data_IF_427485836570
#
_entry.id   IF_427485836570
#
_cell.length_a   1.000
_cell.length_b   1.000
_cell.length_c   1.000
_cell.angle_alpha   90.00
_cell.angle_beta   90.00
_cell.angle_gamma   90.00
#
_symmetry.space_group_name_H-M   'P 1'
#
loop_
_entity.id
_entity.type
_entity.pdbx_description
1 polymer ?
#
# COMPACT_ATOMS: atom_id res chain seq x y z
N UNK A 1 9.02 -4.30 -29.83
CA UNK A 1 9.20 -2.79 -30.61
C UNK A 1 8.01 -2.16 -30.11
N UNK A 2 7.16 -2.31 -31.58
CA UNK A 2 5.81 -1.13 -31.61
C UNK A 2 4.86 -0.59 -30.90
N UNK A 3 4.41 -2.18 -29.69
CA UNK A 3 3.71 -1.77 -28.94
C UNK A 3 4.88 -1.08 -27.58
N UNK A 4 5.74 -0.60 -27.73
CA UNK A 4 6.03 -0.40 -25.96
C UNK A 4 6.47 1.21 -26.77
N UNK A 5 7.02 1.63 -27.67
CA UNK A 5 6.69 2.82 -28.53
C UNK A 5 5.40 3.90 -27.98
N UNK A 6 4.18 2.84 -28.90
CA UNK A 6 3.26 3.23 -28.68
C UNK A 6 2.89 3.46 -27.25
N UNK A 7 2.65 2.73 -26.33
CA UNK A 7 2.43 2.98 -24.61
C UNK A 7 3.48 4.30 -23.97
N UNK A 8 4.76 4.10 -24.54
CA UNK A 8 5.83 5.44 -24.27
C UNK A 8 4.70 6.83 -25.00
N UNK A 9 4.59 6.90 -26.18
CA UNK A 9 3.32 8.34 -26.63
C UNK A 9 2.06 8.36 -25.57
N UNK A 10 1.51 6.91 -25.27
CA UNK A 10 0.14 7.52 -24.72
C UNK A 10 0.84 7.86 -23.32
N UNK A 11 1.72 7.62 -22.79
CA UNK A 11 2.51 8.19 -21.54
C UNK A 11 2.37 9.20 -21.56
N UNK A 12 3.03 9.95 -22.65
CA UNK A 12 3.38 12.00 -22.61
C UNK A 12 2.32 11.94 -22.94
N UNK A 13 1.19 11.50 -23.70
CA UNK A 13 -0.21 12.21 -23.82
C UNK A 13 -0.98 12.18 -22.66
N UNK A 14 -0.67 11.21 -21.76
CA UNK A 14 -1.14 11.77 -20.18
C UNK A 14 -0.73 13.03 -19.89
N UNK A 15 1.03 12.44 -19.64
CA UNK A 15 1.35 13.87 -18.76
C UNK A 15 1.26 15.38 -19.51
N UNK A 16 1.24 15.29 -20.62
CA UNK A 16 0.86 16.93 -21.09
C UNK A 16 -0.91 16.92 -20.72
N UNK A 17 -1.65 16.04 -20.82
CA UNK A 17 -3.28 16.25 -19.97
C UNK A 17 -2.80 16.49 -18.86
N UNK A 18 -2.25 16.12 -17.72
CA UNK A 18 -2.46 15.93 -16.47
C UNK A 18 -1.84 17.25 -16.22
N UNK A 19 -1.04 17.71 -16.85
CA UNK A 19 -0.04 19.65 -16.56
C UNK A 19 -1.31 20.71 -16.83
N UNK A 20 -1.81 20.23 -18.11
CA UNK A 20 -2.66 20.95 -18.41
C UNK A 20 -3.97 21.42 -17.75
N UNK A 21 -4.55 19.91 -16.93
CA UNK A 21 -5.72 20.12 -15.95
C UNK A 21 -4.92 20.76 -14.52
N UNK A 22 -3.81 20.82 -14.29
CA UNK A 22 -3.56 21.19 -12.77
C UNK A 22 -2.87 22.99 -13.60
N UNK A 23 -2.65 23.73 -15.01
CA UNK A 23 -2.75 24.35 -15.00
C UNK A 23 -3.91 25.34 -14.79
N UNK A 24 -5.14 24.77 -15.26
CA UNK A 24 -6.46 24.99 -15.45
C UNK A 24 -7.39 25.35 -14.44
N UNK A 25 -6.78 24.42 -13.03
CA UNK A 25 -7.02 24.14 -12.23
C UNK A 25 -6.56 24.49 -10.87
N UNK A 26 -5.85 25.78 -10.68
CA UNK A 26 -5.29 25.89 -9.49
C UNK A 26 -5.87 25.42 -8.02
N UNK A 27 -5.01 24.84 -7.56
CA UNK A 27 -4.97 24.56 -5.95
C UNK A 27 -6.18 22.88 -6.15
N UNK A 28 -6.74 22.43 -7.26
CA UNK A 28 -6.71 20.81 -7.62
C UNK A 28 -5.68 19.42 -6.37
N UNK A 29 -6.57 18.77 -6.03
CA UNK A 29 -5.68 17.73 -5.23
C UNK A 29 -5.81 17.06 -6.02
N UNK A 30 -4.89 16.37 -6.34
CA UNK A 30 -4.36 15.18 -6.85
C UNK A 30 -3.83 13.70 -5.99
N UNK A 31 -4.68 12.95 -6.62
CA UNK A 31 -4.67 11.76 -5.63
C UNK A 31 -4.29 10.37 -6.87
N UNK A 32 -3.49 9.25 -6.10
CA UNK A 32 -3.59 8.30 -6.77
C UNK A 32 -3.94 6.95 -6.23
N UNK A 33 -4.47 6.06 -6.59
CA UNK A 33 -4.78 4.91 -5.62
C UNK A 33 -4.42 3.25 -7.03
N UNK A 34 -4.00 2.41 -6.41
CA UNK A 34 -3.56 1.53 -7.11
C UNK A 34 -3.63 -0.26 -6.20
N UNK A 35 -3.83 -1.00 -6.78
CA UNK A 35 -4.46 -2.51 -6.26
C UNK A 35 -2.84 -3.18 -6.10
N UNK A 36 -2.19 -3.74 -4.46
CA UNK A 36 -0.81 -4.52 -4.47
C UNK A 36 -1.35 -6.08 -4.09
N UNK A 37 -1.42 -7.34 -4.33
CA UNK A 37 -1.41 -8.40 -3.77
C UNK A 37 0.27 -8.50 -2.80
N UNK A 38 -0.59 -8.56 -1.59
CA UNK A 38 0.54 -9.49 -0.31
C UNK A 38 -0.56 -10.76 -0.26
N UNK A 39 0.54 -11.22 -0.28
CA UNK A 39 0.73 -12.72 -0.06
C UNK A 39 0.51 -12.94 1.49
N UNK A 40 0.11 -13.75 2.17
CA UNK A 40 -0.31 -14.02 3.69
C UNK A 40 1.23 -14.26 4.32
N UNK A 41 1.68 -14.99 3.64
CA UNK A 41 3.47 -15.09 4.52
C UNK A 41 4.37 -15.20 3.34
N UNK A 42 5.19 -14.57 3.35
CA UNK A 42 6.69 -14.10 2.47
C UNK A 42 7.77 -14.95 2.55
N UNK A 43 8.32 -15.69 1.94
CA UNK A 43 9.36 -16.20 2.14
C UNK A 43 10.83 -15.80 1.05
N UNK A 44 11.73 -16.29 1.56
CA UNK A 44 13.01 -15.78 0.69
C UNK A 44 12.99 -16.77 -0.22
N UNK A 45 13.39 -16.07 -1.43
CA UNK A 45 13.39 -17.12 -2.62
C UNK A 45 15.09 -17.18 -2.58
N UNK A 46 15.77 -16.57 -1.74
CA UNK A 46 17.24 -16.63 -1.53
C UNK A 46 17.58 -17.41 -1.03
N UNK A 47 18.75 -18.56 -1.09
CA UNK A 47 18.99 -19.10 -0.38
C UNK A 47 20.66 -19.32 -0.14
N UNK A 48 21.31 -20.12 0.79
CA UNK A 48 22.46 -20.47 1.13
C UNK A 48 22.86 -21.62 0.61
N UNK A 49 22.15 -22.25 -0.47
CA UNK A 49 22.33 -23.62 -1.10
C UNK A 49 23.45 -23.62 -2.22
N UNK A 50 24.09 -24.69 -2.06
CA UNK A 50 24.56 -24.82 -3.56
C UNK A 50 24.55 -24.39 -4.81
N UNK A 51 24.91 -23.75 -5.62
CA UNK A 51 24.51 -23.85 -7.07
C UNK A 51 24.47 -25.25 -7.86
N UNK A 52 23.36 -24.90 -8.38
CA UNK A 52 22.64 -26.49 -9.07
C UNK A 52 22.08 -26.84 -8.44
N UNK A 53 21.48 -26.60 -7.09
CA UNK A 53 20.68 -27.56 -6.26
C UNK A 53 19.17 -27.86 -6.72
N UNK A 54 18.36 -28.55 -7.02
CA UNK A 54 17.19 -28.24 -7.55
C UNK A 54 15.91 -28.65 -6.64
N UNK A 55 16.38 -28.32 -5.49
CA UNK A 55 15.59 -29.13 -3.99
C UNK A 55 15.95 -28.12 -3.46
N UNK A 56 15.44 -26.66 -3.09
CA UNK A 56 16.02 -26.66 -1.48
C UNK A 56 14.93 -26.26 -0.65
N UNK A 57 15.25 -27.07 1.02
CA UNK A 57 13.94 -26.62 1.68
C UNK A 57 14.26 -24.83 2.60
N UNK A 58 12.88 -24.73 2.49
CA UNK A 58 12.51 -23.10 2.66
C UNK A 58 11.44 -23.59 4.37
N UNK A 59 12.41 -22.93 5.47
CA UNK A 59 11.33 -22.71 6.54
C UNK A 59 10.21 -21.73 6.34
N UNK A 60 8.83 -22.19 6.85
CA UNK A 60 7.61 -21.16 6.40
C UNK A 60 6.57 -21.39 8.01
N UNK A 61 6.11 -21.36 8.33
CA UNK A 61 4.73 -21.09 8.74
C UNK A 61 3.78 -22.07 8.76
N UNK A 62 2.81 -21.68 7.15
CA UNK A 62 2.34 -22.40 6.54
C UNK A 62 1.97 -21.86 4.57
N UNK A 63 2.43 -23.57 4.14
CA UNK A 63 2.65 -23.56 2.92
C UNK A 63 0.96 -22.77 2.22
N UNK A 64 -0.20 -23.04 2.87
CA UNK A 64 -0.95 -22.44 2.01
C UNK A 64 -1.06 -20.93 2.15
N UNK A 65 -0.52 -20.55 3.20
CA UNK A 65 -0.41 -18.79 3.16
C UNK A 65 0.59 -18.24 2.22
N UNK A 66 1.32 -19.43 1.25
CA UNK A 66 2.18 -18.61 0.72
C UNK A 66 2.34 -18.42 -0.47
N UNK A 67 0.97 -18.77 -0.84
CA UNK A 67 0.34 -18.39 -2.33
C UNK A 67 -1.14 -18.18 -2.01
N UNK A 68 -1.55 -17.69 -0.90
CA UNK A 68 -2.73 -16.62 -0.77
C UNK A 68 -2.54 -15.56 -0.70
N UNK A 69 -3.22 -14.70 -1.10
CA UNK A 69 -2.74 -13.25 -1.11
C UNK A 69 -3.94 -12.39 -0.16
N UNK A 70 -4.13 -11.50 -0.37
CA UNK A 70 -5.01 -10.46 0.18
C UNK A 70 -4.90 -9.39 -0.81
N UNK A 71 -6.08 -8.40 -1.41
CA UNK A 71 -5.57 -7.19 -1.91
C UNK A 71 -5.50 -5.89 -0.86
N UNK A 72 -4.50 -5.37 -1.03
CA UNK A 72 -4.32 -4.00 -0.22
C UNK A 72 -4.00 -2.90 -1.45
N UNK A 73 -5.13 -1.64 -0.85
CA UNK A 73 -5.40 -0.33 -1.95
C UNK A 73 -5.15 0.89 -1.09
N UNK A 74 -3.57 0.89 -1.22
CA UNK A 74 -2.74 2.28 -0.44
C UNK A 74 -3.22 3.41 -1.55
N UNK A 75 -3.59 4.55 -0.70
CA UNK A 75 -3.79 5.54 -1.47
C UNK A 75 -2.80 7.23 -1.01
N UNK A 76 -2.53 7.61 -2.28
CA UNK A 76 -1.51 8.29 -1.80
C UNK A 76 -1.53 10.49 -2.84
N UNK A 77 -0.77 11.06 -2.44
CA UNK A 77 -1.38 12.65 -2.79
C UNK A 77 -0.17 12.75 -3.58
N UNK A 78 -0.50 13.72 -4.28
CA UNK A 78 0.84 14.00 -5.25
C UNK A 78 1.86 15.30 -4.19
N UNK A 79 1.58 16.03 -3.28
CA UNK A 79 2.35 16.50 -2.38
C UNK A 79 2.85 15.76 -1.04
N UNK A 80 2.73 14.46 -1.46
CA UNK A 80 3.27 13.29 -0.69
C UNK A 80 2.55 13.16 0.68
N UNK A 81 1.42 13.52 0.79
CA UNK A 81 0.57 12.68 1.94
C UNK A 81 0.29 11.63 1.93
N UNK A 82 -0.30 10.62 2.77
CA UNK A 82 -0.60 8.87 2.23
C UNK A 82 -2.16 9.77 2.75
N UNK A 83 -3.31 8.67 2.51
CA UNK A 83 -4.71 8.75 2.80
C UNK A 83 -4.80 8.25 4.11
N UNK A 84 -5.31 8.73 4.91
CA UNK A 84 -5.79 8.08 6.74
C UNK A 84 -6.06 6.68 6.26
N UNK A 85 -6.75 6.49 5.43
CA UNK A 85 -7.59 5.34 5.55
C UNK A 85 -7.09 3.68 4.22
N UNK A 86 -6.87 2.79 4.80
CA UNK A 86 -6.49 1.83 3.13
C UNK A 86 -7.37 0.98 3.47
N UNK A 87 -7.89 0.36 2.06
CA UNK A 87 -8.51 -0.53 1.69
C UNK A 87 -8.14 -1.83 1.75
N UNK A 88 -8.67 -2.62 2.32
CA UNK A 88 -7.77 -4.52 2.08
C UNK A 88 -9.41 -4.88 1.89
N UNK A 89 -9.16 -5.99 0.68
CA UNK A 89 -9.88 -7.04 0.20
C UNK A 89 -9.59 -8.15 0.45
N UNK A 90 -10.43 -9.36 1.09
CA UNK A 90 -9.90 -10.38 1.42
C UNK A 90 -11.05 -11.55 0.78
N UNK A 91 -10.14 -12.55 0.36
CA UNK A 91 -10.54 -14.05 -0.17
C UNK A 91 -10.85 -14.48 0.52
N UNK A 92 -12.20 -14.76 1.33
CA UNK A 92 -13.32 -15.64 2.00
C UNK A 92 -13.60 -16.84 1.55
N UNK A 93 -13.88 -18.13 1.92
CA UNK A 93 -14.65 -19.19 1.29
C UNK A 93 -16.03 -18.92 0.92
N UNK A 94 -16.77 -18.02 1.75
CA UNK A 94 -18.22 -18.18 2.10
C UNK A 94 -18.11 -16.85 0.86
N UNK A 95 -17.34 -15.81 0.67
CA UNK A 95 -17.86 -14.35 0.16
C UNK A 95 -17.37 -13.57 0.94
N UNK A 96 -18.08 -13.71 2.38
CA UNK A 96 -18.30 -12.74 3.56
C UNK A 96 -17.50 -12.90 4.46
N UNK A 97 -17.49 -11.65 5.09
CA UNK A 97 -16.63 -11.63 6.50
C UNK A 97 -17.78 -12.53 7.60
N UNK A 98 -17.33 -13.03 8.61
CA UNK A 98 -17.51 -14.16 9.34
C UNK A 98 -18.84 -13.32 10.40
N UNK A 99 -20.26 -13.63 10.44
CA UNK A 99 -21.14 -12.95 11.12
C UNK A 99 -21.35 -12.82 12.70
N UNK A 100 -20.37 -14.00 13.31
CA UNK A 100 -20.38 -13.79 14.38
C UNK A 100 -19.34 -14.20 15.04
N UNK A 101 -18.31 -14.06 14.80
CA UNK A 101 -16.84 -13.76 15.44
C UNK A 101 -16.47 -12.30 14.47
N UNK A 102 -15.94 -11.13 15.54
CA UNK A 102 -15.47 -9.87 15.42
C UNK A 102 -14.04 -10.55 14.56
N UNK A 103 -14.05 -9.04 13.71
CA UNK A 103 -12.79 -9.21 12.64
C UNK A 103 -11.92 -8.01 13.56
N UNK A 104 -10.70 -7.91 13.59
CA UNK A 104 -9.38 -7.08 13.73
C UNK A 104 -10.14 -5.96 12.71
N UNK A 105 -10.72 -4.67 13.59
CA UNK A 105 -10.52 -3.40 13.03
C UNK A 105 -9.68 -2.33 13.71
N UNK A 106 -9.41 -1.47 12.60
CA UNK A 106 -8.77 -0.08 12.81
C UNK A 106 -9.17 0.94 12.47
N UNK A 107 -9.30 2.65 13.22
CA UNK A 107 -9.64 4.08 12.39
C UNK A 107 -9.45 3.67 11.21
N UNK A 108 -8.06 3.35 10.89
CA UNK A 108 -7.26 3.67 9.47
C UNK A 108 -7.51 2.57 8.47
N UNK A 109 -8.52 1.35 8.58
CA UNK A 109 -8.76 0.16 7.96
C UNK A 109 -9.90 0.48 7.79
N UNK A 110 -10.31 -0.12 6.27
CA UNK A 110 -11.68 -0.98 5.58
C UNK A 110 -11.40 -2.02 5.07
N UNK A 111 -12.30 -3.35 5.22
CA UNK A 111 -12.13 -4.54 5.22
C UNK A 111 -13.03 -5.01 4.16
N UNK A 112 -13.56 -5.68 3.10
CA UNK A 112 -14.31 -5.72 2.09
C UNK A 112 -13.90 -7.78 2.17
N UNK A 113 -14.73 -8.39 1.38
CA UNK A 113 -14.55 -9.58 1.48
C UNK A 113 -15.38 -10.25 0.46
N UNK A 114 -14.58 -11.03 -0.53
CA UNK A 114 -15.14 -11.80 -1.62
C UNK A 114 -15.03 -13.42 -1.67
N UNK A 115 -15.28 -13.78 -2.67
CA UNK A 115 -15.02 -15.52 -3.31
C UNK A 115 -13.13 -15.13 -3.27
N UNK A 116 -12.63 -14.53 -4.21
CA UNK A 116 -11.91 -13.75 -4.23
C UNK A 116 -11.42 -12.67 -3.68
N UNK A 117 -9.68 -13.09 -3.58
CA UNK A 117 -8.79 -11.73 -2.79
C UNK A 117 -8.79 -10.25 -3.88
N UNK A 118 -9.06 -10.84 -5.34
CA UNK A 118 -9.31 -9.73 -6.50
C UNK A 118 -10.65 -8.82 -6.10
N UNK A 119 -10.51 -7.60 -6.24
CA UNK A 119 -11.79 -6.84 -5.76
C UNK A 119 -12.33 -6.94 -6.90
N UNK A 120 -14.04 -7.37 -6.49
CA UNK A 120 -15.19 -7.05 -7.32
C UNK A 120 -15.68 -5.74 -7.26
N UNK A 121 -16.78 -5.53 -8.30
CA UNK A 121 -17.70 -4.50 -8.35
C UNK A 121 -18.42 -3.47 -6.55
N UNK A 122 -18.85 -4.77 -5.87
CA UNK A 122 -18.99 -4.21 -4.51
C UNK A 122 -18.02 -3.70 -3.37
N UNK A 123 -16.98 -4.42 -3.52
CA UNK A 123 -15.43 -4.15 -2.98
C UNK A 123 -15.13 -2.77 -3.75
N UNK A 124 -15.23 -2.32 -4.86
CA UNK A 124 -14.50 -1.21 -5.59
C UNK A 124 -15.66 0.36 -5.15
N UNK A 125 -16.87 0.01 -5.03
CA UNK A 125 -18.09 0.98 -4.29
C UNK A 125 -17.75 0.51 -2.93
N UNK A 126 -17.38 0.21 -2.10
CA UNK A 126 -17.06 0.36 -0.54
C UNK A 126 -15.56 0.98 -0.72
N UNK A 127 -14.56 0.75 -1.31
CA UNK A 127 -13.57 1.47 -1.34
C UNK A 127 -13.79 2.83 -1.47
N UNK A 128 -14.54 3.49 -2.79
CA UNK A 128 -15.08 4.67 -3.04
C UNK A 128 -15.96 5.26 -1.77
N UNK A 129 -16.72 5.18 -1.50
CA UNK A 129 -17.62 5.11 -0.43
C UNK A 129 -16.96 5.35 0.90
N UNK A 130 -16.14 4.45 1.56
CA UNK A 130 -15.41 4.32 3.03
C UNK A 130 -13.83 4.67 3.32
N UNK A 131 -13.14 4.88 1.66
CA UNK A 131 -12.13 5.48 1.77
C UNK A 131 -11.62 6.45 0.66
N UNK A 132 -12.02 6.62 -0.24
CA UNK A 132 -11.70 7.63 -1.20
C UNK A 132 -12.26 8.96 -0.79
N UNK A 133 -13.94 9.08 -1.04
CA UNK A 133 -14.76 10.18 -0.57
C UNK A 133 -15.17 10.27 0.38
N UNK A 134 -14.35 9.85 1.35
CA UNK A 134 -14.61 10.74 2.79
C UNK A 134 -14.49 11.63 3.15
N UNK A 135 -15.19 12.40 3.87
CA UNK A 135 -15.10 13.89 4.73
C UNK A 135 -13.88 14.23 5.70
N UNK A 136 -13.53 15.16 5.65
CA UNK A 136 -13.09 16.18 4.76
C UNK A 136 -12.70 15.82 3.09
N UNK A 137 -13.89 15.91 2.35
CA UNK A 137 -12.81 15.66 0.63
C UNK A 137 -12.75 17.28 0.04
N UNK A 138 -11.38 16.98 -0.60
CA UNK A 138 -11.07 18.47 -1.34
C UNK A 138 -12.52 18.53 -2.41
N UNK A 139 -12.74 20.33 -2.71
CA UNK A 139 -13.68 20.57 -3.60
C UNK A 139 -13.14 20.15 -5.15
N UNK A 140 -12.53 20.30 -5.80
CA UNK A 140 -11.80 20.13 -6.65
C UNK A 140 -10.60 18.45 -6.87
N UNK A 141 -11.23 17.55 -7.28
CA UNK A 141 -9.77 16.38 -7.44
C UNK A 141 -9.63 15.81 -8.59
N UNK A 142 -8.23 15.62 -8.70
CA UNK A 142 -7.57 14.81 -9.78
C UNK A 142 -7.33 13.17 -9.26
N UNK A 143 -7.92 12.46 -10.19
CA UNK A 143 -8.01 10.44 -9.84
C UNK A 143 -7.13 10.45 -11.10
N UNK A 144 -5.89 9.71 -10.48
CA UNK A 144 -4.53 9.41 -11.61
C UNK A 144 -4.69 7.73 -11.06
N UNK A 145 -5.14 6.43 -11.76
CA UNK A 145 -5.74 5.37 -11.62
C UNK A 145 -5.44 4.33 -12.75
N UNK A 146 -4.80 2.99 -12.30
CA UNK A 146 -4.70 2.48 -13.78
C UNK A 146 -5.86 2.09 -14.90
N UNK A 147 -5.70 1.70 -15.75
CA UNK A 147 -6.84 1.00 -16.38
C UNK A 147 -7.12 -0.35 -16.54
N UNK A 148 -7.18 -0.94 -15.13
CA UNK A 148 -8.01 -2.01 -14.81
C UNK A 148 -9.49 -1.25 -14.72
N UNK A 149 -10.98 -2.63 -15.23
CA UNK A 149 -11.96 -2.50 -15.95
C UNK A 149 -13.08 -1.68 -15.34
N UNK A 150 -13.03 -2.06 -14.12
CA UNK A 150 -13.50 -0.90 -13.14
C UNK A 150 -13.33 0.99 -12.96
N UNK A 151 -11.93 0.75 -12.94
CA UNK A 151 -11.27 1.76 -13.23
C UNK A 151 -11.60 2.94 -14.23
N UNK A 152 -11.80 1.84 -15.47
CA UNK A 152 -12.22 2.82 -16.86
C UNK A 152 -13.96 3.05 -16.66
N UNK A 153 -14.47 2.49 -15.68
CA UNK A 153 -15.56 3.13 -15.88
C UNK A 153 -16.07 4.05 -15.15
N UNK A 154 -15.89 5.52 -15.66
CA UNK A 154 -15.84 6.48 -14.72
C UNK A 154 -17.06 6.86 -14.43
N UNK A 155 -18.03 6.71 -15.14
CA UNK A 155 -19.49 7.13 -14.62
C UNK A 155 -20.23 6.06 -13.66
N UNK A 156 -19.72 5.12 -13.37
CA UNK A 156 -20.01 4.27 -12.15
C UNK A 156 -18.91 4.58 -10.96
N UNK A 157 -17.55 5.49 -11.08
CA UNK A 157 -17.13 6.26 -10.19
C UNK A 157 -17.80 7.77 -9.63
N UNK A 158 -18.13 8.18 -10.43
CA UNK A 158 -18.86 9.74 -10.65
C UNK A 158 -20.23 9.13 -9.79
N UNK A 159 -20.75 8.15 -9.53
CA UNK A 159 -22.20 7.48 -8.77
C UNK A 159 -21.40 8.20 -7.49
N UNK A 160 -20.58 7.88 -7.06
CA UNK A 160 -20.25 8.12 -5.68
C UNK A 160 -19.17 9.37 -4.88
N UNK A 161 -19.63 10.39 -6.18
CA UNK A 161 -18.81 11.91 -5.87
C UNK A 161 -19.89 12.58 -4.74
N UNK A 162 -19.76 13.04 -3.78
CA UNK A 162 -20.36 13.78 -2.67
C UNK A 162 -20.68 14.83 -3.70
N UNK A 163 -22.07 15.36 -3.63
CA UNK A 163 -22.73 16.70 -4.18
C UNK A 163 -21.75 17.66 -3.54
N UNK A 164 -21.40 18.57 -4.74
CA UNK A 164 -20.33 19.87 -4.43
C UNK A 164 -18.97 19.75 -4.33
N UNK A 165 -18.89 18.42 -4.69
CA UNK A 165 -17.09 17.75 -5.23
C UNK A 165 -17.31 17.59 -6.55
N UNK A 166 -16.13 17.77 -6.90
CA UNK A 166 -15.79 17.59 -8.75
C UNK A 166 -14.62 16.25 -8.94
N UNK A 167 -14.62 15.37 -9.41
CA UNK A 167 -13.92 14.45 -9.49
C UNK A 167 -13.12 14.29 -11.13
N UNK A 168 -12.07 14.26 -11.10
CA UNK A 168 -11.64 14.57 -12.98
C UNK A 168 -10.68 13.48 -12.99
N UNK A 169 -10.67 12.26 -13.29
CA UNK A 169 -10.02 11.10 -13.77
C UNK A 169 -9.31 10.41 -15.04
N UNK A 170 -8.08 10.00 -14.74
CA UNK A 170 -7.02 10.23 -15.41
C UNK A 170 -6.68 8.75 -15.69
N UNK A 171 -6.42 7.83 -16.33
CA UNK A 171 -6.32 6.41 -16.71
C UNK A 171 -4.92 6.32 -16.86
N UNK A 172 -4.10 5.46 -16.57
CA UNK A 172 -2.76 5.24 -16.78
C UNK A 172 -2.83 4.38 -17.74
N UNK A 173 -2.39 4.35 -19.12
CA UNK A 173 -2.75 3.35 -20.25
C UNK A 173 -1.91 1.85 -19.85
N UNK A 174 -2.85 0.91 -20.37
CA UNK A 174 -2.84 -0.67 -20.09
C UNK A 174 -1.17 -1.26 -20.80
N UNK A 175 -0.43 -1.48 -19.82
CA UNK A 175 1.60 -2.06 -20.04
C UNK A 175 1.84 -0.63 -19.64
N UNK A 176 1.37 0.31 -19.00
CA UNK A 176 2.23 1.60 -19.02
C UNK A 176 2.44 1.62 -17.24
N UNK A 177 1.94 0.85 -16.79
CA UNK A 177 1.89 0.84 -15.23
C UNK A 177 3.23 1.11 -14.95
N UNK A 178 3.90 0.14 -14.80
CA UNK A 178 5.73 -0.10 -14.46
C UNK A 178 6.44 1.27 -15.26
N UNK A 179 5.76 2.15 -16.02
CA UNK A 179 6.74 3.32 -16.22
C UNK A 179 6.09 4.79 -15.86
N UNK A 180 4.73 4.34 -15.26
CA UNK A 180 3.95 5.67 -14.86
C UNK A 180 3.01 5.63 -13.91
N UNK A 181 2.88 4.76 -13.11
CA UNK A 181 2.05 4.11 -11.96
C UNK A 181 3.16 4.92 -10.47
N UNK A 182 2.64 5.90 -9.87
CA UNK A 182 3.55 6.29 -8.50
C UNK A 182 3.20 5.68 -7.83
N UNK A 183 2.51 4.51 -7.48
CA UNK A 183 2.29 3.15 -6.05
C UNK A 183 3.46 2.34 -6.63
N UNK A 184 3.30 1.72 -8.12
CA UNK A 184 4.07 0.52 -8.10
C UNK A 184 5.61 0.75 -8.47
N UNK A 185 6.06 2.38 -9.18
CA UNK A 185 7.44 2.59 -9.25
C UNK A 185 8.49 3.02 -8.13
N UNK A 186 7.71 2.95 -6.97
CA UNK A 186 8.09 2.91 -5.68
C UNK A 186 7.50 2.57 -4.42
N UNK A 187 6.12 2.93 -4.08
CA UNK A 187 5.48 2.42 -2.57
C UNK A 187 5.25 0.83 -2.26
N UNK A 188 5.18 0.51 -3.55
CA UNK A 188 4.77 -1.07 -3.48
C UNK A 188 5.64 -1.86 -3.19
N UNK A 189 7.25 -1.61 -3.73
CA UNK A 189 8.12 -2.15 -3.75
C UNK A 189 8.69 -1.98 -1.74
N UNK A 190 8.84 -1.18 -1.59
CA UNK A 190 9.25 -0.90 -0.56
C UNK A 190 7.53 -1.55 0.93
N UNK A 191 6.72 -1.27 0.72
CA UNK A 191 5.67 -2.23 1.17
C UNK A 191 5.92 -4.12 1.39
N UNK A 192 6.26 -4.44 -0.07
CA UNK A 192 6.50 -5.54 0.16
C UNK A 192 7.88 -5.95 1.07
N UNK A 193 9.07 -5.06 0.87
CA UNK A 193 10.00 -5.21 1.99
C UNK A 193 9.47 -5.14 3.53
N UNK A 194 8.91 -4.23 3.42
CA UNK A 194 8.53 -3.57 5.18
C UNK A 194 7.73 -5.28 5.83
N UNK A 195 6.76 -5.67 5.03
CA UNK A 195 6.07 -6.97 5.39
C UNK A 195 7.14 -8.02 5.23
N UNK A 196 7.92 -8.03 4.44
CA UNK A 196 8.43 -8.98 4.36
C UNK A 196 9.90 -9.57 5.91
N UNK A 197 10.21 -8.19 5.71
CA UNK A 197 11.22 -8.09 7.08
C UNK A 197 10.58 -8.46 8.48
N UNK A 198 9.30 -8.43 8.67
CA UNK A 198 8.30 -8.22 9.71
C UNK A 198 7.79 -9.83 9.85
N UNK A 199 7.92 -11.08 8.81
CA UNK A 199 8.18 -12.05 8.50
C UNK A 199 9.46 -12.79 9.16
N UNK A 200 10.11 -11.80 8.29
CA UNK A 200 11.88 -12.59 8.94
C UNK A 200 11.96 -12.18 10.53
N UNK A 201 11.25 -11.25 10.86
CA UNK A 201 11.50 -11.18 12.01
C UNK A 201 11.10 -11.95 13.14
N UNK A 202 9.84 -12.63 12.78
CA UNK A 202 9.13 -13.48 13.81
C UNK A 202 9.62 -14.80 13.74
N UNK A 203 10.67 -15.21 12.56
CA UNK A 203 11.36 -16.39 12.27
C UNK A 203 12.69 -16.39 12.66
N UNK A 204 13.25 -15.47 12.72
CA UNK A 204 14.79 -15.01 13.59
C UNK A 204 14.58 -14.74 14.90
N UNK A 205 13.49 -14.23 15.24
CA UNK A 205 13.55 -14.08 16.98
C UNK A 205 12.85 -15.17 17.47
N UNK A 206 12.07 -16.01 16.65
CA UNK A 206 11.18 -16.98 17.32
C UNK A 206 9.70 -16.52 18.10
N UNK A 207 9.19 -15.90 17.86
CA UNK A 207 8.39 -14.72 18.29
C UNK A 207 7.04 -15.46 18.04
N UNK A 208 6.19 -15.94 18.98
CA UNK A 208 4.70 -16.57 18.82
C UNK A 208 3.79 -15.39 18.17
N UNK A 209 4.24 -15.12 17.10
CA UNK A 209 2.95 -14.35 16.24
C UNK A 209 2.53 -14.93 14.86
N UNK A 210 2.15 -15.40 14.82
CA UNK A 210 1.29 -16.30 13.05
C UNK A 210 0.61 -14.96 12.21
N UNK A 211 1.98 -14.56 11.63
CA UNK A 211 1.37 -13.47 10.63
C UNK A 211 0.31 -13.31 9.27
N UNK A 212 0.10 -14.74 8.87
CA UNK A 212 -0.50 -15.22 8.02
C UNK A 212 -2.28 -15.48 8.32
N UNK A 213 -2.41 -15.80 9.75
CA UNK A 213 -3.72 -15.16 10.34
C UNK A 213 -4.78 -13.95 10.08
N UNK A 214 -5.30 -13.98 9.51
CA UNK A 214 -5.71 -13.31 9.28
C UNK A 214 -6.26 -11.50 10.09
N UNK A 215 -6.67 -12.03 10.35
CA UNK A 215 -6.35 -10.39 11.72
C UNK A 215 -5.11 -10.16 12.10
N UNK A 216 -4.59 -11.08 12.53
CA UNK A 216 -2.59 -10.46 12.43
C UNK A 216 -2.42 -10.26 11.77
N UNK A 217 -2.88 -10.42 10.58
CA UNK A 217 -2.11 -10.46 8.69
C UNK A 217 -3.03 -8.47 8.99
N UNK A 218 -3.82 -8.55 9.05
CA UNK A 218 -4.71 -6.99 9.07
C UNK A 218 -4.19 -6.01 9.73
N UNK A 219 -4.13 -6.53 11.18
CA UNK A 219 -2.96 -5.93 11.58
C UNK A 219 -1.79 -5.47 11.51
N UNK A 220 -1.04 -6.29 10.75
CA UNK A 220 0.02 -5.61 10.34
C UNK A 220 0.44 -5.22 9.02
N UNK A 221 -0.74 -5.27 8.44
CA UNK A 221 -0.95 -4.06 6.76
C UNK A 221 -1.75 -2.53 7.61
N UNK A 222 -2.79 -2.65 8.70
CA UNK A 222 -2.73 -1.37 9.59
C UNK A 222 -1.89 -0.88 10.14
N UNK A 223 -0.95 -1.46 10.85
CA UNK A 223 0.68 -0.75 11.35
C UNK A 223 1.44 -0.32 10.36
N UNK A 224 1.52 -1.36 9.39
CA UNK A 224 2.83 -0.62 8.27
C UNK A 224 2.01 0.22 7.15
N UNK A 225 0.77 0.50 7.03
CA UNK A 225 0.37 1.83 6.41
C UNK A 225 0.09 3.19 7.54
N UNK A 226 -0.23 2.77 8.36
CA UNK A 226 -0.03 3.60 9.35
C UNK A 226 1.35 4.24 9.43
N UNK A 227 2.54 3.53 9.57
CA UNK A 227 4.23 3.46 9.47
C UNK A 227 4.34 4.83 8.08
N UNK A 228 3.91 4.43 7.05
CA UNK A 228 3.95 4.84 5.89
C UNK A 228 3.36 6.34 5.94
N UNK A 229 2.22 6.65 6.75
CA UNK A 229 2.19 7.55 6.39
C UNK A 229 2.80 8.39 7.14
N UNK A 230 3.48 8.49 8.25
CA UNK A 230 4.61 9.44 8.53
C UNK A 230 5.41 10.61 8.14
N UNK A 231 5.05 12.16 8.47
CA UNK A 231 5.72 12.95 7.77
C UNK A 231 6.95 12.56 7.31
N UNK A 232 8.03 12.05 7.46
CA UNK A 232 9.55 11.41 7.42
C UNK A 232 9.18 11.37 5.75
N UNK A 233 8.62 10.63 5.19
CA UNK A 233 8.30 9.73 4.25
C UNK A 233 7.79 10.34 3.35
N UNK A 234 7.23 11.68 3.62
CA UNK A 234 6.86 12.35 2.44
C UNK A 234 7.77 12.36 1.14
N UNK A 235 8.86 12.68 1.02
CA UNK A 235 9.23 12.46 0.20
C UNK A 235 9.94 11.50 -0.48
N UNK A 236 9.56 9.78 0.24
CA UNK A 236 9.68 9.06 -0.38
C UNK A 236 8.62 8.75 -1.05
N UNK A 237 7.22 9.19 -0.58
CA UNK A 237 5.60 9.19 -1.60
C UNK A 237 5.94 10.00 -2.87
N UNK A 238 6.55 11.21 -2.58
CA UNK A 238 6.74 11.83 -3.68
C UNK A 238 7.95 11.82 -4.62
N UNK A 239 8.54 10.81 -4.42
CA UNK A 239 9.29 10.13 -5.55
C UNK A 239 8.60 8.95 -6.45
N UNK A 240 7.78 8.50 -6.52
CA UNK A 240 7.06 7.75 -7.02
C UNK A 240 6.05 8.55 -8.25
N UNK A 241 5.76 10.03 -8.02
CA UNK A 241 5.12 10.75 -8.55
C UNK A 241 6.26 11.26 -9.86
N UNK A 242 7.17 11.77 -9.09
CA UNK A 242 8.76 12.19 -10.22
C UNK A 242 8.89 11.24 -11.09
N UNK A 243 9.31 9.93 -10.33
CA UNK A 243 9.36 9.10 -11.63
C UNK A 243 8.50 8.77 -12.48
N UNK A 244 7.04 8.67 -11.97
CA UNK A 244 6.16 8.51 -13.29
C UNK A 244 5.97 9.60 -14.58
N UNK A 245 6.88 10.77 -13.57
CA UNK A 245 6.92 12.40 -14.68
C UNK A 245 5.55 13.07 -14.45
N UNK A 246 5.16 13.07 -13.17
CA UNK A 246 4.28 13.81 -12.83
C UNK A 246 4.74 15.04 -11.87
N UNK A 247 6.10 14.88 -12.03
CA UNK A 247 6.63 16.72 -10.62
C UNK A 247 7.82 16.61 -11.95
N UNK A 248 8.30 17.57 -12.22
CA UNK A 248 9.36 18.45 -12.49
C UNK A 248 11.09 18.18 -11.91
N UNK A 249 10.76 18.39 -10.34
CA UNK A 249 11.51 18.83 -9.85
C UNK A 249 11.73 16.92 -8.80
N UNK A 250 12.81 17.05 -8.92
CA UNK A 250 13.31 15.40 -8.19
C UNK A 250 13.06 15.58 -6.40
N UNK A 251 12.43 14.85 -5.74
CA UNK A 251 12.31 15.42 -4.48
C UNK A 251 13.22 15.62 -3.70
N UNK A 252 12.99 16.03 -1.88
CA UNK A 252 14.41 16.59 -1.62
C UNK A 252 15.11 14.88 -0.97
N UNK A 253 16.28 14.44 -0.77
CA UNK A 253 16.81 13.32 -0.19
C UNK A 253 15.99 12.71 0.98
N UNK A 254 15.66 11.16 0.77
CA UNK A 254 15.06 10.52 1.84
C UNK A 254 15.47 9.52 2.19
N UNK A 255 15.42 8.72 3.08
CA UNK A 255 15.50 7.46 3.57
C UNK A 255 13.91 6.31 3.01
N UNK A 256 14.14 5.21 2.52
CA UNK A 256 13.16 4.47 2.47
C UNK A 256 12.47 3.74 4.13
N UNK A 257 10.89 3.96 3.83
CA UNK A 257 10.50 3.28 4.91
C UNK A 257 11.50 1.72 5.70
N UNK A 258 11.73 0.81 4.61
CA UNK A 258 12.31 -0.42 5.21
C UNK A 258 13.76 -0.03 6.05
N UNK A 259 14.65 0.80 5.33
CA UNK A 259 15.90 1.47 5.97
C UNK A 259 15.74 2.02 7.11
N UNK A 260 14.79 2.67 7.39
CA UNK A 260 14.33 3.47 8.60
C UNK A 260 14.27 2.85 9.60
N UNK A 261 13.32 2.01 9.12
CA UNK A 261 12.08 1.16 10.40
C UNK A 261 13.18 -0.03 11.24
N UNK A 262 13.90 -0.65 10.01
CA UNK A 262 14.71 -1.51 10.91
C UNK A 262 16.70 -1.25 10.75
N UNK A 263 16.77 0.13 11.01
CA UNK A 263 17.94 0.80 10.54
C UNK A 263 18.69 0.98 11.96
N UNK A 264 19.86 1.71 11.76
CA UNK A 264 20.34 2.38 13.00
C UNK A 264 19.29 2.85 13.99
N UNK A 265 19.04 2.62 14.90
CA UNK A 265 18.44 2.41 15.98
C UNK A 265 17.65 2.00 16.15
N UNK A 266 16.86 0.70 15.75
CA UNK A 266 15.97 -0.31 15.73
C UNK A 266 16.21 -1.11 16.81
N UNK A 267 17.03 -1.46 17.22
CA UNK A 267 17.84 -2.78 18.22
C UNK A 267 17.74 -2.01 19.28
N UNK A 268 17.18 -0.42 20.03
CA UNK A 268 17.52 -0.49 21.22
C UNK A 268 16.55 -0.78 22.35
N UNK A 269 15.89 -0.61 23.45
CA UNK A 269 15.19 -1.10 24.44
C UNK A 269 13.92 -0.37 23.75
N UNK A 270 13.07 -1.20 23.70
CA UNK A 270 11.48 -0.96 24.21
C UNK A 270 11.32 -0.25 25.70
N UNK A 271 10.28 0.46 25.82
CA UNK A 271 9.48 0.53 26.43
C UNK A 271 9.06 -0.77 27.64
N UNK A 272 8.44 -1.79 27.16
CA UNK A 272 8.29 -2.71 27.95
C UNK A 272 9.49 -3.82 28.47
N UNK A 273 10.86 -3.02 27.97
CA UNK A 273 11.74 -3.66 28.36
C UNK A 273 12.46 -4.72 27.89
N UNK A 274 11.90 -5.19 26.65
CA UNK A 274 11.99 -6.20 25.58
C UNK A 274 12.91 -5.43 24.24
N UNK A 275 13.90 -6.10 23.62
CA UNK A 275 14.86 -5.68 23.22
C UNK A 275 14.00 -4.86 21.53
N UNK A 276 14.24 -4.11 21.36
CA UNK A 276 13.95 -3.75 20.22
C UNK A 276 14.11 -4.11 18.84
N UNK A 277 13.02 -4.29 17.65
CA UNK A 277 13.29 -4.68 16.30
C UNK A 277 12.80 -3.31 15.52
N UNK A 278 12.17 -2.73 15.83
CA UNK A 278 11.47 -1.88 14.53
C UNK A 278 11.51 -0.50 15.13
N UNK A 279 12.32 0.54 14.61
CA UNK A 279 12.05 1.90 14.70
C UNK A 279 10.96 2.55 14.16
N UNK A 280 10.12 3.43 15.35
CA UNK A 280 9.36 4.27 15.04
C UNK A 280 9.06 5.51 14.22
N UNK A 281 8.00 5.64 13.12
CA UNK A 281 8.83 6.66 12.67
C UNK A 281 8.19 8.13 12.61
N UNK A 282 7.28 8.15 13.98
CA UNK A 282 6.74 8.86 14.68
C UNK A 282 7.30 9.43 16.11
N UNK A 283 7.51 8.98 16.66
CA UNK A 283 8.00 8.83 18.21
C UNK A 283 9.45 9.07 18.16
N UNK A 284 9.78 8.14 16.73
CA UNK A 284 11.96 8.01 16.98
C UNK A 284 12.48 6.95 18.05
N UNK A 285 11.28 5.99 18.80
CA UNK A 285 12.09 5.35 19.65
C UNK A 285 11.44 4.08 19.02
N UNK A 286 12.58 2.86 19.44
CA UNK A 286 12.38 1.39 19.18
C UNK A 286 11.81 0.58 19.87
N UNK A 287 10.81 -0.20 19.41
CA UNK A 287 9.60 -1.38 19.75
C UNK A 287 10.35 -2.49 19.32
N UNK A 288 9.84 -3.29 19.98
CA UNK A 288 9.95 -4.97 19.73
C UNK A 288 8.68 -5.42 19.25
N UNK A 289 8.82 -6.61 18.24
CA UNK A 289 7.66 -6.61 17.31
C UNK A 289 6.22 -6.69 17.80
N UNK A 290 6.25 -7.59 19.81
CA UNK A 290 5.04 -7.16 20.11
C UNK A 290 4.07 -5.88 20.34
N UNK A 291 4.95 -4.90 21.24
CA UNK A 291 4.20 -3.76 21.43
C UNK A 291 4.28 -3.21 20.31
N UNK A 292 5.25 -3.18 18.71
CA UNK A 292 4.74 -2.41 17.90
C UNK A 292 3.66 -3.05 16.82
N UNK A 293 3.54 -4.47 16.55
CA UNK A 293 2.81 -4.71 15.25
C UNK A 293 1.70 -5.38 16.34
N UNK A 294 1.57 -6.08 17.35
CA UNK A 294 0.73 -7.34 17.82
C UNK A 294 0.06 -6.46 18.85
N UNK A 295 0.34 -5.17 19.51
CA UNK A 295 -0.35 -4.08 20.26
C UNK A 295 -0.89 -2.92 19.20
N UNK A 296 -0.45 -2.75 18.29
CA UNK A 296 -0.54 -1.89 17.21
C UNK A 296 -0.09 -0.43 17.77
N UNK A 297 0.99 0.07 18.00
CA UNK A 297 1.32 0.87 18.43
C UNK A 297 0.92 2.38 17.65
N UNK A 298 0.29 2.99 18.40
CA UNK A 298 0.36 4.61 18.42
C UNK A 298 1.12 5.67 19.02
N UNK A 299 1.82 6.73 18.63
CA UNK A 299 1.87 7.51 19.73
C UNK A 299 0.86 8.72 19.87
N UNK A 300 1.10 8.46 21.64
CA UNK A 300 0.74 9.52 22.25
C UNK A 300 1.05 11.14 21.87
#
# INVERSE_FOLDING_TARGET
MKDREDILRQIEELQKKFLEILANNPGIVVVNSDQTGQVKETHSTRTLAPEGEKDVVVEIENASATTHAVTVLPTIYLDGRQHPKVYVHLGEATGALPKFKPVYSNPNLVIGASKSHIMNKEGTERFLKEVLFIQPMPKHMLLLIDSWPLFLNHSFIQQFVPQGHKVTILNIPKGGTSLSQPLDLNYNQQWKSVMRRLNDAILIHEIDYKIHVRDNLLRAISQVYWCFGAPRFCEFRRYGWYKGGYLDTHPAPFVTPPKYLFGEGSEGDCTCGEPGLILCPYCEKPHCFICFVANSHRCA
#
